data_IF_668744603302
#
_entry.id   IF_668744603302
#
_cell.length_a   1.000
_cell.length_b   1.000
_cell.length_c   1.000
_cell.angle_alpha   90.00
_cell.angle_beta   90.00
_cell.angle_gamma   90.00
#
_symmetry.space_group_name_H-M   'P 1'
#
loop_
_entity.id
_entity.type
_entity.pdbx_description
1 polymer ?
#
# COMPACT_ATOMS: atom_id res chain seq x y z
N UNK A 1 -27.17 0.59 -1.31
CA UNK A 1 -26.79 -0.21 -0.49
C UNK A 1 -24.98 0.47 -0.03
N UNK A 2 -24.89 1.01 0.97
CA UNK A 2 -23.58 1.80 1.29
C UNK A 2 -22.67 1.19 0.52
N UNK A 3 -21.55 1.68 -0.57
CA UNK A 3 -20.33 0.85 -0.81
C UNK A 3 -19.08 0.59 0.40
N UNK A 4 -18.86 -0.52 0.46
CA UNK A 4 -18.19 -1.08 1.86
C UNK A 4 -16.70 -0.38 1.74
N UNK A 5 -16.55 0.33 0.63
CA UNK A 5 -15.25 0.75 0.77
C UNK A 5 -15.05 2.18 1.23
N UNK A 6 -16.46 2.72 1.89
CA UNK A 6 -16.51 3.80 2.84
C UNK A 6 -16.31 3.48 4.16
N UNK A 7 -16.54 2.33 4.71
CA UNK A 7 -15.78 2.18 6.14
C UNK A 7 -14.63 2.23 6.22
N UNK A 8 -13.96 1.75 4.99
CA UNK A 8 -11.90 1.92 5.23
C UNK A 8 -11.53 3.42 5.41
N UNK A 9 -12.68 4.55 5.50
CA UNK A 9 -12.08 5.71 5.63
C UNK A 9 -13.30 6.43 7.12
N UNK A 10 -12.75 7.71 7.06
CA UNK A 10 -13.70 8.95 7.90
C UNK A 10 -14.48 9.66 6.96
N UNK A 11 -16.12 9.18 7.17
CA UNK A 11 -16.71 10.08 6.20
C UNK A 11 -16.63 11.68 6.77
N UNK A 12 -16.47 12.37 5.64
CA UNK A 12 -16.42 14.45 6.04
C UNK A 12 -17.97 14.56 6.11
N UNK A 13 -18.41 14.77 7.07
CA UNK A 13 -20.01 15.20 7.46
C UNK A 13 -19.96 16.95 7.24
N UNK A 14 -18.39 17.63 6.83
CA UNK A 14 -18.69 19.25 7.13
C UNK A 14 -17.95 19.59 5.20
N UNK A 15 -17.56 18.62 4.54
CA UNK A 15 -17.09 19.23 3.46
C UNK A 15 -18.32 19.52 2.62
N UNK A 16 -18.94 20.58 1.71
CA UNK A 16 -20.08 20.99 0.72
C UNK A 16 -19.58 20.09 0.04
N UNK A 17 -20.65 19.71 -0.95
CA UNK A 17 -20.34 18.88 -2.12
C UNK A 17 -19.94 19.22 -3.16
N UNK A 18 -20.28 20.54 -3.73
CA UNK A 18 -19.32 21.67 -4.53
C UNK A 18 -18.15 21.94 -4.05
N UNK A 19 -17.53 21.14 -3.36
CA UNK A 19 -15.96 21.63 -3.05
C UNK A 19 -15.39 20.21 -2.70
N UNK A 20 -15.46 19.54 -2.80
CA UNK A 20 -14.93 17.66 -2.42
C UNK A 20 -13.90 17.59 -2.57
N UNK A 21 -13.36 17.90 -4.14
CA UNK A 21 -12.09 17.82 -4.99
C UNK A 21 -11.23 18.99 -3.68
N UNK A 22 -11.65 20.51 -3.73
CA UNK A 22 -10.80 21.49 -3.28
C UNK A 22 -10.50 20.95 -2.12
N UNK A 23 -11.52 20.37 -0.81
CA UNK A 23 -11.28 20.19 0.39
C UNK A 23 -9.53 19.06 0.16
N UNK A 24 -9.63 18.13 -0.61
CA UNK A 24 -8.91 17.19 -0.44
C UNK A 24 -7.42 17.57 -0.96
N UNK A 25 -8.01 18.44 -2.02
CA UNK A 25 -5.95 19.13 -2.60
C UNK A 25 -5.73 20.52 -1.31
N UNK A 26 -6.40 21.04 -0.68
CA UNK A 26 -6.09 22.45 -0.03
C UNK A 26 -5.98 21.44 1.08
N UNK A 27 -6.24 20.53 1.65
CA UNK A 27 -5.75 19.90 2.77
C UNK A 27 -4.42 18.94 2.49
N UNK A 28 -4.24 18.80 1.60
CA UNK A 28 -3.46 17.85 0.82
C UNK A 28 -3.44 16.55 1.70
N UNK A 29 -4.87 15.83 1.46
CA UNK A 29 -5.14 14.57 1.92
C UNK A 29 -5.20 13.44 1.06
N UNK A 30 -5.22 12.13 1.81
CA UNK A 30 -5.31 10.93 0.65
C UNK A 30 -6.88 10.46 1.30
N UNK A 31 -7.35 10.75 0.34
CA UNK A 31 -8.81 9.83 0.35
C UNK A 31 -9.58 9.69 -0.59
N UNK A 32 -10.90 9.86 -0.99
CA UNK A 32 -12.21 9.57 -2.07
C UNK A 32 -12.79 10.19 -2.09
N UNK A 33 -13.62 10.38 -3.36
CA UNK A 33 -15.07 10.99 -3.89
C UNK A 33 -15.53 10.23 -4.10
N UNK A 34 -16.66 9.96 -3.57
CA UNK A 34 -18.00 8.70 -4.28
C UNK A 34 -18.64 9.49 -4.35
N UNK A 35 -19.59 9.37 -5.87
CA UNK A 35 -20.77 9.39 -6.44
C UNK A 35 -22.04 8.21 -6.38
N UNK A 36 -23.37 8.80 -5.99
CA UNK A 36 -23.86 7.72 -6.61
C UNK A 36 -24.94 7.91 -7.56
N UNK A 37 -24.61 7.12 -8.51
CA UNK A 37 -25.04 7.49 -9.71
C UNK A 37 -27.14 6.77 -9.94
N UNK A 38 -27.13 6.61 -8.70
CA UNK A 38 -28.76 6.19 -8.27
C UNK A 38 -29.73 4.93 -9.11
N UNK A 39 -28.58 4.17 -10.18
CA UNK A 39 -28.59 2.55 -10.66
C UNK A 39 -27.96 1.47 -9.33
N UNK A 40 -27.36 1.96 -8.66
CA UNK A 40 -26.58 0.79 -7.56
C UNK A 40 -25.36 1.32 -8.24
N UNK A 41 -24.30 1.62 -9.20
CA UNK A 41 -23.53 2.19 -9.88
C UNK A 41 -22.62 3.08 -9.09
N UNK A 42 -21.50 2.85 -8.57
CA UNK A 42 -20.52 4.49 -8.40
C UNK A 42 -19.95 4.72 -8.91
N UNK A 43 -19.54 5.98 -8.76
CA UNK A 43 -18.28 6.50 -9.52
C UNK A 43 -17.57 7.10 -8.24
N UNK A 44 -16.22 6.61 -8.68
CA UNK A 44 -14.97 6.80 -7.78
C UNK A 44 -13.82 7.85 -7.90
N UNK A 45 -13.12 8.51 -7.31
CA UNK A 45 -11.96 9.31 -7.46
C UNK A 45 -11.45 9.19 -6.24
N UNK A 46 -9.97 8.81 -6.30
CA UNK A 46 -9.05 8.37 -5.55
C UNK A 46 -8.05 9.82 -5.51
N UNK A 47 -7.53 9.94 -4.15
CA UNK A 47 -6.72 11.53 -4.11
C UNK A 47 -5.35 10.71 -3.51
N UNK A 48 -4.31 11.03 -3.45
CA UNK A 48 -3.20 11.02 -2.39
C UNK A 48 -2.63 11.83 -2.32
N UNK A 49 -2.33 12.04 -1.19
CA UNK A 49 -1.47 13.45 -0.54
C UNK A 49 -2.00 15.00 -1.52
N UNK A 50 -3.69 14.99 -1.78
CA UNK A 50 -4.14 15.72 -2.49
C UNK A 50 -4.16 15.49 -3.82
N UNK A 51 -4.01 15.08 -4.62
CA UNK A 51 -3.38 14.71 -5.69
C UNK A 51 -4.54 13.53 -6.48
N UNK A 52 -5.04 13.80 -7.57
CA UNK A 52 -5.99 12.63 -8.28
C UNK A 52 -5.40 11.91 -8.48
N UNK A 53 -5.40 10.07 -8.46
CA UNK A 53 -4.60 9.61 -8.71
C UNK A 53 -5.49 8.76 -10.05
N UNK A 54 -6.25 8.13 -9.76
CA UNK A 54 -7.76 7.58 -10.83
C UNK A 54 -9.21 7.76 -10.24
N UNK A 55 -9.64 7.40 -11.30
CA UNK A 55 -11.38 7.43 -11.52
C UNK A 55 -11.84 6.27 -11.85
N UNK A 56 -12.64 5.47 -11.23
CA UNK A 56 -13.50 4.40 -11.97
C UNK A 56 -15.04 4.36 -11.56
N UNK A 57 -15.67 3.80 -12.66
CA UNK A 57 -16.89 3.18 -12.23
C UNK A 57 -17.20 2.11 -11.49
N UNK A 58 -18.17 1.90 -10.57
CA UNK A 58 -18.06 0.56 -10.04
C UNK A 58 -19.14 -0.35 -10.18
N UNK A 59 -19.32 -0.60 -10.55
CA UNK A 59 -20.32 -1.80 -11.61
C UNK A 59 -20.39 -3.46 -10.87
N UNK A 60 -21.51 -3.85 -10.68
CA UNK A 60 -21.85 -5.40 -10.91
C UNK A 60 -20.44 -6.09 -9.86
N UNK A 61 -19.39 -5.52 -9.14
CA UNK A 61 -18.30 -6.35 -8.24
C UNK A 61 -16.93 -5.60 -8.95
N UNK A 62 -17.21 -5.15 -10.07
CA UNK A 62 -16.04 -4.90 -11.03
C UNK A 62 -15.95 -3.46 -11.14
N UNK A 63 -14.67 -2.96 -11.25
CA UNK A 63 -14.62 -1.30 -11.65
C UNK A 63 -13.50 -1.36 -12.96
N UNK A 64 -13.98 -0.07 -13.61
CA UNK A 64 -13.89 0.13 -14.84
C UNK A 64 -12.99 2.02 -14.80
N UNK A 65 -11.94 1.57 -15.50
CA UNK A 65 -10.89 3.19 -15.16
C UNK A 65 -12.09 4.38 -16.17
N UNK A 66 -11.72 5.89 -15.27
CA UNK A 66 -12.73 6.86 -15.82
C UNK A 66 -11.55 8.04 -16.09
N UNK A 67 -11.49 8.60 -17.33
CA UNK A 67 -10.89 9.75 -17.15
C UNK A 67 -11.51 10.72 -16.06
N UNK A 68 -10.58 11.99 -15.63
CA UNK A 68 -10.98 12.93 -14.67
C UNK A 68 -12.06 13.81 -15.40
N UNK A 69 -12.13 13.99 -16.60
CA UNK A 69 -13.40 14.70 -16.97
C UNK A 69 -14.52 14.20 -16.85
N UNK A 70 -14.49 12.16 -17.11
CA UNK A 70 -15.60 11.61 -17.17
C UNK A 70 -15.87 11.78 -15.36
N UNK A 71 -15.31 11.49 -14.91
CA UNK A 71 -15.62 11.75 -13.17
C UNK A 71 -16.63 13.00 -12.86
N UNK A 72 -15.42 14.10 -13.43
CA UNK A 72 -16.62 15.31 -13.50
C UNK A 72 -17.75 15.53 -13.95
N UNK A 73 -18.08 14.80 -15.50
CA UNK A 73 -19.65 15.07 -15.65
C UNK A 73 -20.47 14.75 -15.28
N UNK A 74 -20.37 14.02 -14.18
CA UNK A 74 -21.73 13.31 -13.59
C UNK A 74 -21.97 13.84 -13.06
N UNK A 75 -23.64 13.83 -13.00
CA UNK A 75 -24.58 14.51 -12.80
C UNK A 75 -24.70 14.73 -10.87
N UNK A 76 -24.63 15.07 -10.32
CA UNK A 76 -24.75 15.20 -8.71
C UNK A 76 -26.19 16.19 -8.50
N UNK A 77 -27.19 15.23 -8.09
CA UNK A 77 -28.35 15.60 -8.47
C UNK A 77 -28.71 16.27 -7.00
N UNK A 78 -28.42 15.29 -5.72
CA UNK A 78 -28.74 16.08 -4.85
C UNK A 78 -27.41 15.82 -3.84
N UNK A 79 -27.49 17.03 -2.72
CA UNK A 79 -26.77 17.27 -1.28
C UNK A 79 -26.46 15.78 -0.69
N UNK A 80 -26.49 14.68 -0.90
CA UNK A 80 -26.16 13.49 -0.39
C UNK A 80 -25.87 12.67 -1.04
N UNK A 81 -25.47 12.78 -2.67
CA UNK A 81 -25.29 11.89 -3.95
C UNK A 81 -23.59 11.73 -4.46
N UNK A 82 -23.11 12.88 -3.46
CA UNK A 82 -21.42 12.95 -3.26
C UNK A 82 -20.74 12.65 -1.68
N UNK A 83 -20.17 11.52 -1.66
CA UNK A 83 -19.32 11.42 -0.47
C UNK A 83 -17.80 11.51 -0.32
N UNK A 84 -17.31 12.55 0.79
CA UNK A 84 -15.94 12.18 1.05
C UNK A 84 -15.24 12.06 1.62
N UNK A 85 -14.32 11.20 1.92
CA UNK A 85 -13.98 9.77 2.52
C UNK A 85 -12.31 9.81 2.70
N UNK A 86 -11.92 10.68 3.66
CA UNK A 86 -10.93 10.58 4.39
C UNK A 86 -10.04 9.60 4.41
N UNK A 87 -9.23 8.65 3.63
CA UNK A 87 -8.17 7.97 3.87
C UNK A 87 -7.06 7.95 4.80
N UNK A 88 -6.59 6.56 5.14
CA UNK A 88 -5.03 6.70 5.51
C UNK A 88 -4.45 6.41 3.72
N UNK A 89 -2.71 6.48 4.20
CA UNK A 89 -2.64 6.04 2.29
C UNK A 89 -2.04 4.33 2.42
N UNK A 90 -2.40 3.73 3.13
CA UNK A 90 -2.63 2.51 3.16
C UNK A 90 -3.84 2.06 2.80
N UNK A 91 -4.95 2.65 3.18
CA UNK A 91 -6.27 2.63 2.76
C UNK A 91 -6.42 2.89 1.17
N UNK A 92 -5.78 4.23 1.11
CA UNK A 92 -5.82 4.42 -0.82
C UNK A 92 -5.26 3.89 -1.52
N UNK A 93 -3.98 3.09 -1.19
CA UNK A 93 -3.31 2.38 -1.84
C UNK A 93 -4.03 0.68 -1.63
N UNK A 94 -4.64 0.18 -0.97
CA UNK A 94 -5.16 -0.71 -0.74
C UNK A 94 -7.00 -0.76 -1.50
N UNK A 95 -7.73 0.14 -1.65
CA UNK A 95 -8.81 0.68 -2.60
C UNK A 95 -8.17 0.70 -3.59
N UNK A 96 -7.33 1.48 -4.05
CA UNK A 96 -6.71 1.42 -5.51
C UNK A 96 -6.38 -0.21 -6.27
N UNK A 97 -5.78 -0.52 -5.27
CA UNK A 97 -5.64 -2.19 -6.00
C UNK A 97 -6.81 -2.77 -6.28
N UNK A 98 -7.20 -2.99 -5.14
CA UNK A 98 -8.96 -3.39 -5.58
C UNK A 98 -9.79 -3.24 -6.53
N UNK A 99 -9.77 -1.90 -7.45
CA UNK A 99 -10.07 -1.35 -8.46
C UNK A 99 -9.42 -1.93 -9.68
N UNK A 100 -8.00 -1.77 -9.52
CA UNK A 100 -7.44 -2.51 -10.92
C UNK A 100 -6.97 -3.99 -10.76
N UNK A 101 -7.60 -4.89 -9.35
CA UNK A 101 -7.62 -5.97 -9.94
C UNK A 101 -9.03 -6.57 -10.28
N UNK A 102 -8.81 -8.05 -10.05
CA UNK A 102 -9.96 -8.93 -10.79
C UNK A 102 -10.06 -9.61 -9.48
N UNK A 103 -11.06 -9.88 -9.37
CA UNK A 103 -11.80 -10.66 -8.04
C UNK A 103 -11.78 -12.22 -8.93
N UNK A 104 -11.23 -12.89 -7.85
CA UNK A 104 -10.78 -14.44 -8.50
C UNK A 104 -11.78 -15.42 -7.60
N UNK A 105 -11.81 -14.93 -6.47
CA UNK A 105 -12.57 -16.21 -5.69
C UNK A 105 -13.90 -15.19 -4.94
N UNK A 106 -14.43 -16.21 -3.95
CA UNK A 106 -15.28 -15.29 -2.61
C UNK A 106 -15.60 -16.35 -1.98
N UNK A 107 -15.62 -16.25 -0.69
CA UNK A 107 -15.80 -17.44 0.23
C UNK A 107 -16.48 -17.27 1.43
N UNK A 108 -17.11 -17.86 2.06
CA UNK A 108 -18.32 -17.72 2.97
C UNK A 108 -17.04 -18.65 4.47
N UNK A 109 -16.68 -17.78 5.53
CA UNK A 109 -15.75 -18.38 6.21
C UNK A 109 -16.39 -17.96 7.45
N UNK A 110 -16.30 -19.75 7.92
CA UNK A 110 -17.21 -19.96 9.18
C UNK A 110 -16.58 -19.94 10.41
N UNK A 111 -15.69 -20.17 10.87
CA UNK A 111 -14.57 -20.20 12.00
C UNK A 111 -13.14 -19.72 11.59
N UNK A 112 -12.42 -19.66 12.86
CA UNK A 112 -10.99 -19.24 12.78
C UNK A 112 -10.67 -20.44 12.27
N UNK A 113 -10.63 -21.73 12.37
CA UNK A 113 -10.24 -23.06 11.87
C UNK A 113 -9.72 -22.47 9.96
N UNK A 114 -11.17 -22.67 9.44
CA UNK A 114 -11.76 -22.45 8.00
C UNK A 114 -10.64 -21.39 7.40
N UNK A 115 -10.90 -20.26 8.25
CA UNK A 115 -9.34 -19.12 8.03
C UNK A 115 -8.29 -19.07 7.82
N UNK A 116 -8.20 -19.97 8.84
CA UNK A 116 -6.64 -20.94 8.78
C UNK A 116 -5.99 -21.34 8.12
N UNK A 117 -6.99 -22.46 7.46
CA UNK A 117 -6.76 -22.74 5.82
C UNK A 117 -6.78 -22.47 4.96
N UNK A 118 -7.59 -21.38 4.93
CA UNK A 118 -7.17 -20.88 3.71
C UNK A 118 -5.73 -20.03 3.63
N UNK A 119 -5.45 -19.48 4.96
CA UNK A 119 -3.90 -18.70 4.95
C UNK A 119 -2.99 -19.93 4.43
N UNK A 120 -3.22 -20.77 5.52
CA UNK A 120 -2.11 -22.25 5.12
C UNK A 120 -2.11 -22.20 3.66
N UNK A 121 -3.10 -22.25 2.90
CA UNK A 121 -3.37 -22.62 1.49
C UNK A 121 -2.63 -21.79 0.53
N UNK A 122 -3.14 -20.64 0.96
CA UNK A 122 -2.06 -19.22 0.22
C UNK A 122 -0.44 -19.33 0.14
N UNK A 123 -0.01 -19.80 1.74
CA UNK A 123 0.95 -19.76 2.09
C UNK A 123 1.94 -20.75 1.07
N UNK A 124 1.22 -22.07 0.89
CA UNK A 124 1.56 -23.10 -0.13
C UNK A 124 1.82 -22.63 -1.63
N UNK A 125 0.68 -21.83 -1.90
CA UNK A 125 0.38 -21.82 -3.33
C UNK A 125 1.49 -20.25 -3.40
N UNK A 126 2.21 -19.70 -2.48
CA UNK A 126 2.92 -18.21 -2.37
C UNK A 126 2.96 -17.47 -3.17
N UNK A 127 1.36 -17.28 -3.10
CA UNK A 127 0.11 -16.46 -4.06
C UNK A 127 -0.03 -15.07 -3.14
N UNK A 128 0.47 -13.95 -4.16
CA UNK A 128 0.04 -12.44 -3.91
C UNK A 128 -1.54 -12.30 -4.33
N UNK A 129 -1.89 -11.51 -3.61
CA UNK A 129 -3.34 -10.92 -4.13
C UNK A 129 -3.77 -9.91 -2.63
N UNK A 130 -5.13 -9.63 -2.95
CA UNK A 130 -5.51 -8.69 -1.89
C UNK A 130 -7.04 -9.52 -1.77
N UNK A 131 -7.01 -9.54 -0.04
CA UNK A 131 -8.07 -10.23 0.33
C UNK A 131 -9.13 -8.80 0.96
N UNK A 132 -10.11 -9.31 0.84
CA UNK A 132 -11.39 -8.27 1.28
C UNK A 132 -12.25 -8.73 2.34
N UNK A 133 -12.47 -8.33 4.02
CA UNK A 133 -12.96 -8.69 4.63
C UNK A 133 -14.11 -8.10 4.98
N UNK A 134 -15.24 -8.98 4.96
CA UNK A 134 -16.37 -8.29 5.14
C UNK A 134 -17.55 -9.05 6.39
N UNK A 135 -18.45 -8.25 7.11
CA UNK A 135 -19.22 -8.88 7.92
C UNK A 135 -20.19 -7.91 8.61
N UNK A 136 -20.89 -8.02 8.82
CA UNK A 136 -22.07 -6.86 9.47
C UNK A 136 -21.35 -5.80 10.61
N UNK A 137 -20.47 -6.05 11.51
CA UNK A 137 -19.94 -4.97 11.90
C UNK A 137 -18.27 -5.12 11.73
N UNK A 138 -17.27 -5.66 10.72
CA UNK A 138 -16.24 -5.51 10.45
C UNK A 138 -16.55 -5.47 8.76
N UNK A 139 -15.19 -4.50 8.50
CA UNK A 139 -14.76 -4.84 7.05
C UNK A 139 -13.45 -4.58 6.59
N UNK A 140 -12.59 -5.08 6.40
CA UNK A 140 -10.68 -4.65 6.07
C UNK A 140 -10.60 -5.17 4.67
N UNK A 141 -9.06 -4.96 4.51
CA UNK A 141 -8.42 -5.08 3.49
C UNK A 141 -7.37 -5.99 3.75
N UNK A 142 -6.48 -6.73 3.61
CA UNK A 142 -5.13 -7.20 3.67
C UNK A 142 -4.64 -7.56 2.36
N UNK A 143 -3.35 -7.34 2.39
CA UNK A 143 -2.19 -7.75 1.07
C UNK A 143 -1.34 -8.98 1.57
N UNK A 144 -1.74 -9.62 0.92
CA UNK A 144 -1.08 -11.02 1.12
C UNK A 144 0.03 -11.13 -0.20
N UNK A 145 1.40 -11.07 0.06
CA UNK A 145 2.78 -11.01 -0.53
C UNK A 145 2.94 -12.66 -0.52
N UNK A 146 3.25 -13.41 -1.46
CA UNK A 146 4.34 -14.44 -1.72
C UNK A 146 3.38 -15.27 -0.59
N UNK A 147 2.61 -15.15 -0.09
CA UNK A 147 1.77 -16.32 0.87
C UNK A 147 1.83 -15.85 2.23
N UNK A 148 2.81 -14.54 2.13
CA UNK A 148 2.65 -13.59 3.67
C UNK A 148 1.72 -12.72 3.81
N UNK A 149 0.66 -12.22 4.84
CA UNK A 149 -0.10 -11.18 5.25
C UNK A 149 1.19 -10.23 5.71
N UNK A 150 0.74 -9.18 4.80
CA UNK A 150 1.85 -8.35 5.31
C UNK A 150 0.90 -7.06 6.30
N UNK A 151 1.42 -7.13 7.22
CA UNK A 151 0.88 -5.97 8.71
C UNK A 151 0.77 -4.57 8.25
N UNK A 152 1.74 -4.42 7.45
CA UNK A 152 1.20 -2.69 7.27
C UNK A 152 0.70 -2.75 5.61
N UNK A 153 0.11 -3.46 5.52
CA UNK A 153 -1.05 -3.28 4.62
C UNK A 153 -1.90 -4.08 4.88
N UNK A 154 -2.60 -3.88 6.11
CA UNK A 154 -3.68 -4.81 6.54
C UNK A 154 -4.54 -3.19 7.20
N UNK A 155 -5.73 -3.34 6.45
CA UNK A 155 -6.71 -2.02 7.26
C UNK A 155 -8.03 -2.99 7.79
N UNK A 156 -8.64 -2.54 8.57
CA UNK A 156 -9.63 -3.12 8.94
C UNK A 156 -10.52 -1.68 10.18
N UNK A 157 -11.61 -2.38 9.74
CA UNK A 157 -12.86 -0.72 10.67
C UNK A 157 -14.08 -1.64 11.29
N UNK A 158 -14.28 -0.89 12.09
CA UNK A 158 -15.91 -1.57 12.54
C UNK A 158 -16.80 -0.01 12.97
N UNK A 159 -17.78 -0.03 13.53
CA UNK A 159 -18.80 1.39 14.31
C UNK A 159 -17.76 1.98 14.59
N UNK A 160 -16.99 1.61 15.42
CA UNK A 160 -16.36 2.68 16.09
C UNK A 160 -15.41 3.24 15.35
N UNK A 161 -14.91 2.85 14.00
CA UNK A 161 -14.10 3.74 13.21
C UNK A 161 -12.62 2.37 12.63
N UNK A 162 -11.62 3.22 12.42
CA UNK A 162 -10.44 2.40 11.90
C UNK A 162 -10.07 1.78 12.92
N UNK A 163 -9.43 0.61 12.83
CA UNK A 163 -8.63 -0.35 14.07
C UNK A 163 -7.05 -0.46 14.10
N UNK A 164 -6.87 0.34 14.76
CA UNK A 164 -5.23 0.91 15.04
C UNK A 164 -3.95 -0.29 15.42
N UNK A 165 -4.74 -1.25 16.00
CA UNK A 165 -4.30 -2.89 15.83
C UNK A 165 -4.13 -3.94 15.36
N UNK A 166 -2.59 -4.04 15.16
CA UNK A 166 -2.76 -5.42 14.15
C UNK A 166 -3.62 -6.63 14.55
N UNK A 167 -4.95 -6.57 13.61
CA UNK A 167 -5.93 -7.17 14.12
C UNK A 167 -5.43 -8.60 13.58
N UNK A 168 -5.14 -9.44 14.37
CA UNK A 168 -4.87 -11.23 14.82
C UNK A 168 -6.18 -11.84 14.22
N UNK A 169 -6.13 -12.15 13.41
CA UNK A 169 -7.72 -12.76 12.47
C UNK A 169 -8.27 -13.82 13.36
N UNK A 170 -7.78 -13.78 14.51
CA UNK A 170 -8.87 -14.44 15.88
C UNK A 170 -9.99 -13.44 16.08
N UNK A 171 -10.19 -12.06 15.51
CA UNK A 171 -11.58 -11.35 15.80
C UNK A 171 -12.20 -11.30 17.45
N UNK A 172 -13.08 -10.43 17.64
CA UNK A 172 -13.81 -9.88 18.55
C UNK A 172 -15.15 -9.89 17.99
N UNK A 173 -15.37 -9.85 16.99
CA UNK A 173 -16.52 -9.78 16.05
C UNK A 173 -17.45 -10.95 15.50
N UNK A 174 -16.42 -12.07 15.61
CA UNK A 174 -17.19 -13.53 15.34
C UNK A 174 -17.17 -13.67 14.05
N UNK A 175 -17.41 -15.28 13.77
CA UNK A 175 -17.72 -15.60 12.70
C UNK A 175 -19.31 -15.42 12.54
N UNK A 176 -19.98 -15.49 11.26
CA UNK A 176 -19.54 -15.91 9.90
C UNK A 176 -18.72 -14.52 9.01
N UNK A 177 -17.96 -14.91 8.36
CA UNK A 177 -17.01 -13.45 7.40
C UNK A 177 -17.01 -13.75 6.00
N UNK A 178 -17.81 -12.79 5.13
CA UNK A 178 -17.52 -12.59 3.88
C UNK A 178 -16.06 -12.35 2.54
N UNK A 179 -15.50 -13.35 2.43
CA UNK A 179 -13.91 -13.22 2.16
C UNK A 179 -14.03 -12.96 0.31
N UNK A 180 -13.33 -11.72 -0.07
CA UNK A 180 -13.65 -11.42 -1.28
C UNK A 180 -11.79 -11.87 -1.70
N UNK A 181 -11.33 -12.43 -2.63
CA UNK A 181 -10.07 -12.30 -3.44
C UNK A 181 -10.22 -12.22 -4.55
N UNK A 182 -8.80 -11.10 -4.54
CA UNK A 182 -8.60 -10.52 -5.93
C UNK A 182 -7.31 -10.87 -6.01
N UNK A 183 -7.16 -11.35 -7.36
CA UNK A 183 -5.53 -11.77 -8.27
C UNK A 183 -5.29 -10.11 -9.09
N UNK A 184 -3.70 -9.51 -8.83
CA UNK A 184 -3.28 -8.99 -9.53
C UNK A 184 -2.82 -8.60 -10.72
N UNK A 185 -3.07 -8.14 -11.90
CA UNK A 185 -2.10 -7.94 -13.31
C UNK A 185 -1.05 -6.96 -13.18
N UNK A 186 0.11 -7.43 -13.59
CA UNK A 186 1.30 -7.20 -13.40
C UNK A 186 1.65 -5.75 -13.96
N UNK A 187 0.64 -5.51 -15.14
CA UNK A 187 0.38 -4.45 -16.03
C UNK A 187 0.16 -3.14 -15.67
N UNK A 188 -0.65 -3.76 -14.19
CA UNK A 188 -1.42 -2.48 -13.64
C UNK A 188 -0.23 -1.59 -12.76
N UNK A 189 -0.21 -0.26 -12.83
CA UNK A 189 0.26 0.84 -11.76
C UNK A 189 0.33 0.51 -10.51
N UNK A 190 -0.80 0.01 -9.91
CA UNK A 190 -1.01 -0.12 -8.64
C UNK A 190 0.13 -1.79 -7.95
N UNK A 191 0.07 -2.43 -8.90
CA UNK A 191 0.73 -3.60 -8.63
C UNK A 191 2.30 -3.17 -8.45
N UNK A 192 2.72 -3.12 -9.50
CA UNK A 192 3.81 -2.20 -9.73
C UNK A 192 4.36 -1.67 -8.41
N UNK A 193 3.57 -0.67 -7.87
CA UNK A 193 3.91 0.23 -6.97
C UNK A 193 4.11 -0.56 -5.79
N UNK A 194 3.59 -1.96 -5.60
CA UNK A 194 3.07 -2.83 -4.36
C UNK A 194 4.19 -3.72 -4.59
N UNK A 195 4.74 -4.41 -5.66
CA UNK A 195 5.89 -5.19 -6.03
C UNK A 195 6.68 -4.50 -6.11
N UNK A 196 7.42 -3.32 -6.19
CA UNK A 196 8.24 -2.22 -6.09
C UNK A 196 8.89 -2.10 -4.35
N UNK A 197 7.48 -2.02 -3.62
CA UNK A 197 7.82 -1.70 -1.88
C UNK A 197 8.35 -2.74 -1.92
N UNK A 198 7.54 -3.86 -1.82
CA UNK A 198 7.94 -4.90 -0.95
C UNK A 198 9.31 -5.46 -1.58
N UNK A 199 9.97 -5.12 -2.62
CA UNK A 199 11.39 -5.80 -3.20
C UNK A 199 12.23 -4.89 -2.24
N UNK A 200 12.36 -3.48 -2.20
CA UNK A 200 12.61 -2.78 -1.42
C UNK A 200 12.51 -2.68 -0.11
N UNK A 201 11.55 -3.09 0.56
CA UNK A 201 11.61 -3.12 1.89
C UNK A 201 12.34 -4.24 2.41
N UNK A 202 12.19 -5.50 1.97
CA UNK A 202 12.49 -6.57 2.38
C UNK A 202 14.49 -6.80 2.09
N UNK A 203 14.85 -6.06 0.69
CA UNK A 203 16.29 -6.09 0.89
C UNK A 203 17.19 -4.78 2.11
N UNK A 204 15.79 -3.52 1.75
CA UNK A 204 16.53 -2.62 2.76
C UNK A 204 16.46 -3.30 4.90
N UNK A 205 16.12 -3.84 4.67
CA UNK A 205 15.53 -4.74 6.26
C UNK A 205 17.02 -5.67 5.97
N UNK A 206 17.26 -6.42 5.01
CA UNK A 206 18.69 -7.54 5.23
C UNK A 206 19.68 -6.34 4.75
N UNK A 207 19.85 -5.60 4.15
CA UNK A 207 20.71 -4.37 4.38
C UNK A 207 21.03 -3.68 6.03
N UNK A 208 20.31 -3.33 6.35
CA UNK A 208 20.49 -2.70 8.16
C UNK A 208 20.66 -3.80 8.78
N UNK A 209 19.95 -5.01 8.79
CA UNK A 209 20.22 -6.15 9.41
C UNK A 209 21.94 -6.46 9.70
N UNK A 210 22.60 -6.59 8.31
CA UNK A 210 23.65 -7.09 7.89
C UNK A 210 24.54 -6.05 8.37
N UNK A 211 24.13 -4.46 8.58
CA UNK A 211 25.01 -3.64 8.39
C UNK A 211 25.05 -3.58 10.16
N UNK A 212 24.15 -3.68 10.60
CA UNK A 212 23.87 -3.54 12.44
C UNK A 212 24.68 -4.61 12.68
N UNK A 213 24.88 -5.67 12.00
CA UNK A 213 26.06 -7.51 12.59
C UNK A 213 27.45 -6.38 12.32
N UNK A 214 27.80 -5.36 11.07
CA UNK A 214 29.08 -5.41 11.08
C UNK A 214 29.49 -3.83 12.09
N UNK A 215 28.67 -2.97 12.11
CA UNK A 215 29.20 -2.09 13.16
C UNK A 215 28.28 -1.32 14.37
N UNK A 216 27.46 -2.41 14.70
CA UNK A 216 26.55 -2.73 16.09
C UNK A 216 25.47 -1.63 15.86
N UNK A 217 24.98 -1.64 16.87
CA UNK A 217 23.54 -0.64 16.90
C UNK A 217 23.70 0.32 16.74
N UNK A 218 24.51 1.72 17.72
CA UNK A 218 24.72 2.84 18.08
C UNK A 218 25.04 3.59 16.70
N UNK A 219 25.64 2.83 15.45
CA UNK A 219 26.46 2.90 14.13
C UNK A 219 24.75 2.66 13.39
N UNK A 220 24.41 2.05 13.35
CA UNK A 220 23.22 1.78 12.78
C UNK A 220 22.03 2.86 13.25
N UNK A 221 21.91 3.06 14.45
CA UNK A 221 21.00 4.60 14.77
C UNK A 221 21.34 5.77 14.25
N UNK A 222 22.49 5.77 14.17
CA UNK A 222 23.15 7.15 13.35
C UNK A 222 23.11 7.01 12.02
N UNK A 223 23.13 6.05 11.48
CA UNK A 223 22.71 5.65 9.99
C UNK A 223 21.16 6.50 9.91
N UNK A 224 20.70 5.73 10.72
CA UNK A 224 18.85 5.84 10.35
C UNK A 224 18.66 7.31 10.51
N UNK A 225 19.00 7.49 11.44
CA UNK A 225 18.64 9.56 11.80
C UNK A 225 19.19 10.21 10.86
N UNK A 226 20.49 9.52 10.35
CA UNK A 226 20.75 10.41 8.98
C UNK A 226 19.88 10.67 7.73
N UNK A 227 19.97 9.26 7.29
CA UNK A 227 18.57 8.91 6.25
C UNK A 227 17.67 8.97 5.92
N UNK A 228 16.81 9.30 7.38
CA UNK A 228 15.67 10.36 7.75
C UNK A 228 15.34 11.54 7.59
N UNK A 229 16.81 11.97 7.99
CA UNK A 229 16.88 13.61 8.76
C UNK A 229 16.90 14.32 6.79
N UNK A 230 17.52 13.25 5.91
CA UNK A 230 17.72 13.46 4.15
C UNK A 230 16.37 13.48 3.63
N UNK A 231 15.99 12.32 3.93
CA UNK A 231 14.25 11.90 2.97
C UNK A 231 13.12 12.89 3.57
N UNK A 232 13.46 13.69 4.73
CA UNK A 232 12.30 14.59 5.30
C UNK A 232 12.20 15.66 3.91
N UNK A 233 12.63 16.40 3.30
CA UNK A 233 12.11 17.33 2.58
C UNK A 233 11.45 16.81 1.44
N UNK A 234 11.66 15.72 0.82
CA UNK A 234 10.93 15.21 0.23
C UNK A 234 8.93 14.46 0.60
N UNK A 235 8.87 14.84 1.85
CA UNK A 235 7.89 14.64 2.65
C UNK A 235 7.24 13.01 2.46
N UNK A 236 7.83 11.71 1.74
CA UNK A 236 7.94 10.46 1.98
C UNK A 236 7.61 10.26 3.08
N UNK A 237 6.54 9.29 3.32
CA UNK A 237 6.15 8.58 4.21
C UNK A 237 6.70 7.16 4.59
N UNK A 238 8.14 7.54 4.30
CA UNK A 238 9.04 6.70 4.22
C UNK A 238 10.02 6.82 5.61
N UNK A 239 10.40 5.68 6.97
CA UNK A 239 11.10 6.02 7.75
C UNK A 239 11.58 4.88 8.06
N UNK A 240 12.76 5.37 8.81
CA UNK A 240 13.41 3.91 9.47
C UNK A 240 13.68 3.92 10.71
N UNK A 241 13.78 2.79 11.24
CA UNK A 241 14.34 2.32 12.91
C UNK A 241 14.24 1.12 13.04
N UNK A 242 14.99 0.74 14.23
CA UNK A 242 15.44 -0.43 14.87
C UNK A 242 15.50 -1.62 13.81
N UNK A 243 16.52 -1.26 12.68
CA UNK A 243 17.33 -1.99 11.70
C UNK A 243 16.21 -2.64 10.16
N UNK A 244 14.93 -1.80 10.29
CA UNK A 244 13.40 -1.68 9.27
C UNK A 244 13.64 -0.71 9.14
N UNK A 245 12.94 -0.96 7.68
CA UNK A 245 12.35 0.23 7.08
C UNK A 245 10.06 0.26 7.19
N UNK A 246 9.62 1.11 7.55
CA UNK A 246 8.66 1.16 7.15
C UNK A 246 8.20 2.14 5.84
N UNK A 247 7.77 1.53 4.52
CA UNK A 247 6.68 2.39 3.81
C UNK A 247 5.33 2.43 4.21
N UNK A 248 4.97 3.74 3.90
CA UNK A 248 3.58 3.72 3.89
C UNK A 248 2.95 4.67 3.08
N UNK A 249 3.52 5.31 2.07
CA UNK A 249 3.74 6.22 1.15
C UNK A 249 2.78 5.63 0.22
N UNK A 250 2.05 6.54 -0.40
CA UNK A 250 1.03 6.23 -1.63
C UNK A 250 2.16 6.76 -2.84
N UNK A 251 2.63 6.07 -3.28
CA UNK A 251 2.77 6.41 -4.73
C UNK A 251 2.06 6.05 -5.79
N UNK A 252 1.32 7.58 -6.97
CA UNK A 252 0.44 7.22 -7.91
C UNK A 252 1.29 6.80 -8.93
N UNK A 253 2.45 6.33 -9.23
CA UNK A 253 3.31 6.51 -10.51
C UNK A 253 4.43 5.40 -10.15
N UNK A 254 4.84 4.14 -10.53
CA UNK A 254 5.87 3.58 -10.34
C UNK A 254 7.04 4.20 -10.49
N UNK A 255 7.08 5.32 -11.77
CA UNK A 255 8.34 5.73 -11.61
C UNK A 255 8.42 6.71 -10.22
N UNK A 256 7.67 7.44 -9.80
CA UNK A 256 8.21 8.04 -8.38
C UNK A 256 8.89 7.35 -7.28
N UNK A 257 7.91 6.04 -6.96
CA UNK A 257 8.30 5.26 -6.23
C UNK A 257 9.75 4.78 -6.40
N UNK A 258 10.37 4.28 -7.90
CA UNK A 258 10.96 4.37 -8.68
C UNK A 258 12.43 5.76 -8.01
N UNK A 259 12.25 6.48 -8.19
CA UNK A 259 12.90 7.69 -8.14
C UNK A 259 13.29 8.13 -6.47
N UNK A 260 11.79 7.50 -5.34
CA UNK A 260 11.73 7.63 -4.31
C UNK A 260 13.07 6.68 -3.60
N UNK A 261 13.62 5.50 -4.18
CA UNK A 261 14.19 4.11 -3.70
C UNK A 261 15.35 4.53 -4.31
N UNK A 262 15.51 4.96 -5.45
CA UNK A 262 16.65 5.40 -5.97
C UNK A 262 17.68 6.31 -5.04
N UNK A 263 16.90 7.47 -4.62
CA UNK A 263 17.48 8.33 -4.10
C UNK A 263 17.96 8.14 -2.45
N UNK A 264 16.94 7.07 -1.85
CA UNK A 264 17.19 6.30 -0.63
C UNK A 264 18.40 5.54 -0.55
N UNK A 265 18.35 4.88 -1.86
CA UNK A 265 19.69 3.71 -2.04
C UNK A 265 21.17 4.33 -2.15
N UNK A 266 20.63 5.43 -3.01
CA UNK A 266 22.15 6.05 -3.23
C UNK A 266 22.67 7.29 -1.97
N UNK A 267 21.78 7.77 -1.09
CA UNK A 267 22.48 7.88 0.16
C UNK A 267 22.38 6.92 1.22
N UNK A 268 22.15 5.77 1.74
CA UNK A 268 22.60 4.72 1.94
C UNK A 268 23.86 4.07 1.89
N UNK A 269 23.94 3.90 0.71
CA UNK A 269 25.35 3.57 0.08
C UNK A 269 26.37 4.41 0.61
N UNK A 270 25.98 5.66 -0.18
CA UNK A 270 27.41 6.88 0.39
C UNK A 270 27.55 6.97 1.98
N UNK A 271 26.46 6.75 3.13
CA UNK A 271 26.60 6.96 4.11
C UNK A 271 27.56 5.59 4.54
N UNK A 272 27.16 4.64 4.25
CA UNK A 272 27.96 2.82 4.70
C UNK A 272 29.55 2.86 4.03
N UNK A 273 29.37 4.08 2.94
CA UNK A 273 30.84 4.04 2.28
C UNK A 273 31.68 4.92 3.46
N UNK A 274 31.27 5.90 3.97
CA UNK A 274 31.88 6.72 4.86
C UNK A 274 32.40 5.83 6.28
N UNK A 275 31.70 4.43 6.61
CA UNK A 275 31.93 4.04 7.76
C UNK A 275 32.74 3.28 7.79
N UNK A 276 32.26 2.40 6.92
CA UNK A 276 32.80 0.67 6.28
C UNK A 276 33.08 0.73 5.64
N UNK A 277 33.74 1.74 4.30
CA UNK A 277 34.52 1.83 3.51
C UNK A 277 33.72 1.00 2.27
N UNK A 278 34.22 1.17 0.34
CA UNK A 278 33.61 1.24 0.22
C UNK A 278 33.55 -0.61 -0.68
N UNK A 279 34.65 -1.16 -0.22
CA UNK A 279 34.66 -2.09 -0.50
C UNK A 279 33.36 -3.42 0.03
N UNK A 280 33.66 -2.81 1.84
CA UNK A 280 32.54 -3.77 2.72
C UNK A 280 31.18 -3.70 2.04
N UNK A 281 30.54 -2.17 1.82
CA UNK A 281 29.84 -1.32 1.24
C UNK A 281 29.03 -2.12 0.20
N UNK A 282 29.86 -2.47 -0.72
CA UNK A 282 29.08 -3.21 -1.96
C UNK A 282 29.23 -4.58 -1.72
N UNK A 283 30.44 -5.24 -0.93
CA UNK A 283 30.14 -6.76 -0.61
C UNK A 283 28.79 -7.25 0.46
N UNK A 284 28.35 -6.42 1.34
CA UNK A 284 27.08 -6.45 1.96
C UNK A 284 25.68 -5.99 1.08
N UNK A 285 26.18 -5.17 0.45
CA UNK A 285 24.50 -4.88 -0.52
C UNK A 285 24.29 -5.66 -1.62
N UNK A 286 25.45 -6.17 -2.52
CA UNK A 286 25.52 -7.57 -2.85
C UNK A 286 25.39 -8.81 -2.44
N UNK A 287 26.11 -9.09 -1.17
CA UNK A 287 25.44 -10.21 -0.91
C UNK A 287 23.92 -10.35 0.01
N UNK A 288 23.23 -9.18 0.31
CA UNK A 288 21.83 -9.23 0.57
C UNK A 288 20.94 -8.99 -0.53
N UNK A 289 21.70 -8.52 -1.51
CA UNK A 289 20.62 -8.21 -3.01
C UNK A 289 20.72 -10.13 -3.73
N UNK A 290 21.77 -10.36 -3.36
CA UNK A 290 21.36 -11.77 -3.80
C UNK A 290 20.69 -12.89 -3.19
N UNK A 291 20.62 -12.55 -2.00
CA UNK A 291 19.49 -13.18 -0.98
C UNK A 291 18.10 -13.26 -1.10
N UNK A 292 17.74 -12.06 -2.13
CA UNK A 292 16.14 -11.44 -2.71
C UNK A 292 15.59 -13.01 -3.22
N UNK A 293 14.49 -12.81 -3.41
CA UNK A 293 13.68 -13.81 -4.44
C UNK A 293 13.66 -13.14 -5.87
N UNK A 294 14.36 -14.31 -6.61
CA UNK A 294 14.67 -14.25 -8.31
C UNK A 294 13.88 -13.30 -8.73
N UNK A 295 12.22 -13.33 -8.71
CA UNK A 295 11.41 -11.86 -9.24
C UNK A 295 11.42 -10.44 -8.75
N UNK A 296 11.99 -10.27 -7.34
CA UNK A 296 12.65 -9.14 -6.78
C UNK A 296 13.90 -8.46 -7.78
N UNK A 297 14.76 -9.45 -7.63
CA UNK A 297 16.43 -9.41 -8.54
C UNK A 297 15.83 -8.80 -9.66
N UNK A 298 14.79 -9.57 -10.48
CA UNK A 298 14.71 -9.23 -11.77
C UNK A 298 13.73 -7.82 -12.10
N UNK A 299 13.05 -7.45 -11.50
CA UNK A 299 12.37 -6.15 -10.96
C UNK A 299 13.52 -4.88 -10.51
N UNK A 300 14.20 -5.04 -9.37
CA UNK A 300 15.01 -4.14 -9.21
C UNK A 300 16.17 -3.96 -10.26
N UNK A 301 16.08 -5.10 -11.20
CA UNK A 301 17.83 -5.16 -12.08
C UNK A 301 17.12 -4.41 -13.04
N UNK A 302 15.98 -4.33 -13.51
CA UNK A 302 15.11 -3.54 -14.81
C UNK A 302 14.78 -2.57 -14.63
N UNK A 303 14.91 -1.57 -12.95
CA UNK A 303 14.51 -0.54 -12.61
C UNK A 303 15.80 0.14 -12.40
N UNK A 304 16.86 -0.33 -12.59
CA UNK A 304 18.39 0.19 -12.51
C UNK A 304 18.05 0.32 -10.85
N UNK A 305 17.54 0.21 -10.10
CA UNK A 305 17.80 0.30 -9.05
C UNK A 305 18.70 0.14 -8.16
N UNK A 306 20.02 -0.60 -8.30
CA UNK A 306 21.01 -1.04 -7.82
C UNK A 306 22.15 0.18 -8.30
N UNK A 307 22.01 0.83 -7.21
CA UNK A 307 23.16 2.01 -7.54
C UNK A 307 24.64 1.61 -8.43
N UNK A 308 24.78 2.10 -9.35
CA UNK A 308 26.19 2.35 -10.57
C UNK A 308 27.12 1.36 -9.87
N UNK A 309 27.43 2.10 -8.60
CA UNK A 309 28.65 1.52 -7.55
C UNK A 309 28.72 0.24 -7.66
N UNK A 310 27.43 -0.39 -7.87
CA UNK A 310 27.85 -2.23 -8.12
C UNK A 310 28.19 -3.16 -9.19
N UNK A 311 28.54 -2.08 -10.37
CA UNK A 311 28.24 -3.09 -11.40
C UNK A 311 29.61 -2.75 -12.08
N UNK A 312 30.69 -2.62 -11.36
CA UNK A 312 32.07 -2.76 -11.88
C UNK A 312 32.27 -4.15 -11.19
#
# INVERSE_FOLDING_TARGET
MAYPLSRLGVLVKAAPEKDADGYLRETKKTGMIEKDLGTGDYAVMLFAGGTPVSAYILKDGGAKTLSTSEFTAFPSKSAGEVRVIDLSDVAGRLARLAFESRQVARAAIQDAEDWRRHIERWQRENWSGLVEVSSPGLYGMALFWRGGAQKADMIFSNEGGILTETFGFESPNGFPWEVSAFAFDESDPAYQCAALRYAVVDWTNMILARYQELVGHKLLETLEQELNRQIQPWEWKIALGRAAITDSHFFIHPKDAETAYRALFMSMGMLMDIVIGSALTRRLLKETFDLLNPADIRLLTSLRLIPAAFSE
#
